data_IF_347878876541
#
_entry.id   IF_347878876541
#
_cell.length_a   1.000
_cell.length_b   1.000
_cell.length_c   1.000
_cell.angle_alpha   90.00
_cell.angle_beta   90.00
_cell.angle_gamma   90.00
#
_symmetry.space_group_name_H-M   'P 1'
#
loop_
_entity.id
_entity.type
_entity.pdbx_description
1 polymer ?
#
# COMPACT_ATOMS: atom_id res chain seq x y z
N UNK A 1 7.46 12.39 -2.55
CA UNK A 1 6.30 13.40 -2.59
C UNK A 1 5.16 11.97 -2.84
N UNK A 2 4.97 11.91 -0.83
CA UNK A 2 3.71 10.70 -1.01
C UNK A 2 2.70 11.07 -1.13
N UNK A 3 2.04 12.48 -1.02
CA UNK A 3 0.46 12.91 -1.66
C UNK A 3 0.70 12.21 -2.78
N UNK A 4 1.50 12.44 -3.70
CA UNK A 4 1.36 12.54 -5.17
C UNK A 4 1.16 11.12 -5.16
N UNK A 5 2.27 10.06 -5.23
CA UNK A 5 2.37 9.14 -5.36
C UNK A 5 0.86 8.07 -5.15
N UNK A 6 0.13 8.46 -3.68
CA UNK A 6 -1.29 8.23 -3.63
C UNK A 6 -2.09 8.54 -4.40
N UNK A 7 -1.77 10.12 -4.87
CA UNK A 7 -3.20 10.46 -5.43
C UNK A 7 -2.99 9.28 -7.25
N UNK A 8 -1.66 9.74 -7.71
CA UNK A 8 -1.74 8.67 -9.27
C UNK A 8 -1.91 7.44 -8.77
N UNK A 9 -1.90 6.73 -7.23
CA UNK A 9 -2.48 5.33 -7.72
C UNK A 9 -4.02 5.17 -7.67
N UNK A 10 -4.27 6.34 -6.99
CA UNK A 10 -5.94 6.64 -6.81
C UNK A 10 -6.62 6.21 -8.57
N UNK A 11 -5.93 7.55 -9.21
CA UNK A 11 -5.86 7.59 -10.63
C UNK A 11 -6.16 6.14 -11.23
N UNK A 12 -5.16 5.46 -11.21
CA UNK A 12 -4.84 3.73 -11.58
C UNK A 12 -5.74 2.98 -11.26
N UNK A 13 -6.58 3.21 -10.35
CA UNK A 13 -7.24 2.34 -9.61
C UNK A 13 -9.03 2.65 -10.43
N UNK A 14 -8.99 4.14 -10.94
CA UNK A 14 -10.06 4.18 -11.43
C UNK A 14 -10.00 3.90 -13.55
N UNK A 15 -8.93 3.80 -13.42
CA UNK A 15 -9.01 3.39 -15.04
C UNK A 15 -8.15 2.19 -14.99
N UNK A 16 -9.41 0.95 -15.11
CA UNK A 16 -9.91 -0.04 -14.81
C UNK A 16 -8.97 -1.18 -15.13
N UNK A 17 -7.25 -1.06 -16.11
CA UNK A 17 -6.81 -2.21 -16.38
C UNK A 17 -5.36 -1.36 -16.31
N UNK A 18 -4.57 -0.67 -15.48
CA UNK A 18 -3.43 -0.22 -15.86
C UNK A 18 -2.69 -1.07 -14.64
N UNK A 19 -1.73 -2.17 -15.64
CA UNK A 19 -0.88 -2.77 -14.66
C UNK A 19 0.00 -1.88 -13.68
N UNK A 20 -0.11 -1.77 -12.40
CA UNK A 20 1.15 -1.41 -11.29
C UNK A 20 2.16 -2.26 -11.37
N UNK A 21 3.26 -2.03 -11.80
CA UNK A 21 4.52 -2.66 -11.72
C UNK A 21 4.80 -2.58 -9.99
N UNK A 22 6.15 -3.55 -10.15
CA UNK A 22 6.20 -3.74 -8.75
C UNK A 22 6.95 -2.04 -8.22
N UNK A 23 7.34 -1.39 -9.02
CA UNK A 23 8.25 0.00 -8.39
C UNK A 23 6.87 0.90 -8.06
N UNK A 24 5.91 0.66 -8.81
CA UNK A 24 4.62 1.28 -8.92
C UNK A 24 4.09 1.27 -7.66
N UNK A 25 4.07 0.06 -7.42
CA UNK A 25 3.35 -0.42 -5.86
C UNK A 25 4.40 -0.30 -4.51
N UNK A 26 5.46 0.06 -4.59
CA UNK A 26 6.50 0.03 -3.74
C UNK A 26 6.78 1.29 -2.87
N UNK A 27 6.41 2.90 -4.63
CA UNK A 27 6.16 3.64 -4.27
C UNK A 27 4.97 4.13 -3.53
N UNK A 28 3.90 3.73 -3.65
CA UNK A 28 2.44 3.87 -3.02
C UNK A 28 2.73 3.81 -1.66
N UNK A 29 3.46 2.45 -1.18
CA UNK A 29 3.30 1.69 0.06
C UNK A 29 4.31 2.51 1.17
N UNK A 30 5.34 2.89 0.77
CA UNK A 30 6.62 3.89 0.97
C UNK A 30 5.85 5.15 1.26
N UNK A 31 5.36 5.94 0.41
CA UNK A 31 3.87 6.64 1.00
C UNK A 31 2.93 6.69 2.09
N UNK A 32 2.28 5.33 1.60
CA UNK A 32 1.54 5.30 3.07
C UNK A 32 1.86 5.00 4.22
N UNK A 33 3.20 4.60 4.17
CA UNK A 33 3.96 4.53 5.47
C UNK A 33 4.26 5.82 5.88
N UNK A 34 4.51 6.96 4.86
CA UNK A 34 5.15 8.30 5.20
C UNK A 34 4.46 9.14 5.82
N UNK A 35 2.43 8.73 5.19
CA UNK A 35 1.39 9.62 5.61
C UNK A 35 0.43 8.52 6.46
N UNK A 36 1.30 8.02 7.13
CA UNK A 36 0.16 6.91 8.04
C UNK A 36 -0.77 6.38 7.66
N UNK A 37 -1.27 6.06 6.47
CA UNK A 37 -2.26 5.72 5.54
C UNK A 37 -2.98 4.15 5.32
N UNK A 38 -2.78 4.05 6.47
CA UNK A 38 -3.61 1.86 6.23
C UNK A 38 -4.51 1.50 5.56
N UNK A 39 -5.28 2.83 5.56
CA UNK A 39 -6.62 2.16 4.80
C UNK A 39 -6.24 2.63 3.35
N UNK A 40 -5.34 3.06 2.86
CA UNK A 40 -4.90 2.93 1.25
C UNK A 40 -3.91 1.61 1.13
N UNK A 41 -2.94 1.87 2.19
CA UNK A 41 -2.14 0.90 2.27
C UNK A 41 -2.81 -1.36 2.14
N UNK A 42 -3.42 -1.16 3.45
CA UNK A 42 -4.44 -2.28 2.62
C UNK A 42 -5.03 -2.35 1.36
N UNK A 43 -5.93 -1.36 0.78
CA UNK A 43 -6.17 -1.64 -0.04
C UNK A 43 -5.04 -1.90 -1.74
N UNK A 44 -3.98 -0.96 -1.19
CA UNK A 44 -2.74 -1.45 -2.11
C UNK A 44 -2.08 -3.16 -1.88
N UNK A 45 -2.51 -3.74 -0.49
CA UNK A 45 -1.80 -4.76 -0.36
C UNK A 45 -3.13 -5.87 -1.04
N UNK A 46 -4.18 -5.55 -1.02
CA UNK A 46 -5.13 -6.90 -1.63
C UNK A 46 -5.22 -6.24 -3.13
N UNK A 47 -4.77 -5.14 -3.56
CA UNK A 47 -4.92 -5.16 -5.27
C UNK A 47 -3.40 -5.97 -5.74
N UNK A 48 -2.44 -6.01 -5.29
CA UNK A 48 -1.37 -7.08 -5.02
C UNK A 48 -1.82 -8.43 -5.04
N UNK A 49 -2.32 -8.83 -4.56
CA UNK A 49 -2.71 -10.03 -4.16
C UNK A 49 -3.91 -10.41 -5.30
N UNK A 50 -4.84 -9.34 -5.64
CA UNK A 50 -5.66 -9.73 -7.10
C UNK A 50 -4.81 -9.41 -8.11
N UNK A 51 -3.91 -9.27 -8.51
CA UNK A 51 -3.00 -8.86 -9.62
C UNK A 51 -2.37 -10.54 -10.35
N UNK A 52 -2.29 -11.29 -9.18
CA UNK A 52 -1.95 -12.62 -9.09
C UNK A 52 0.07 -12.45 -9.49
N UNK A 53 -0.06 -11.42 -9.18
CA UNK A 53 1.76 -10.95 -9.61
C UNK A 53 1.75 -12.03 -8.23
N UNK A 54 3.20 -12.31 -8.55
CA UNK A 54 4.06 -12.41 -7.27
C UNK A 54 5.09 -11.46 -6.76
N UNK A 55 4.95 -11.13 -5.43
CA UNK A 55 5.77 -9.27 -4.87
C UNK A 55 6.81 -10.04 -4.36
N UNK A 56 7.58 -8.84 -5.34
CA UNK A 56 9.33 -8.97 -5.13
C UNK A 56 9.88 -8.70 -4.05
N UNK A 57 10.58 -8.91 -3.51
CA UNK A 57 11.30 -8.41 -2.65
C UNK A 57 11.34 -6.97 -2.14
N UNK A 58 11.16 -6.07 -3.14
CA UNK A 58 11.24 -4.69 -3.31
C UNK A 58 9.59 -4.35 -2.24
N UNK A 59 9.11 -4.83 -3.05
CA UNK A 59 7.44 -4.97 -2.65
C UNK A 59 7.05 -5.52 -1.25
N UNK A 60 7.78 -6.90 -0.93
CA UNK A 60 7.44 -7.31 0.15
C UNK A 60 8.40 -6.46 1.41
N UNK A 61 9.21 -6.28 0.92
CA UNK A 61 9.89 -4.80 2.63
C UNK A 61 9.00 -3.64 2.41
N UNK A 62 8.59 -3.30 0.98
CA UNK A 62 7.36 -1.97 1.30
C UNK A 62 6.43 -2.15 1.89
N UNK A 63 5.59 -3.58 1.99
CA UNK A 63 4.22 -3.84 2.85
C UNK A 63 5.03 -3.85 4.24
N UNK A 64 5.94 -4.67 4.60
CA UNK A 64 6.71 -4.91 6.19
C UNK A 64 6.60 -3.73 6.58
N UNK A 65 7.48 -2.37 5.70
CA UNK A 65 8.05 -0.83 6.24
C UNK A 65 6.68 -0.27 6.71
N UNK A 66 5.33 -0.76 5.53
CA UNK A 66 4.06 0.18 5.66
C UNK A 66 3.02 -0.11 6.80
N UNK A 67 2.93 -1.17 7.01
CA UNK A 67 2.38 -2.37 8.45
C UNK A 67 2.92 -1.85 9.71
N UNK A 68 4.57 -1.89 9.44
CA UNK A 68 5.13 -1.84 10.89
C UNK A 68 4.72 0.28 10.89
N UNK A 69 4.77 1.04 9.93
CA UNK A 69 5.12 2.12 10.53
C UNK A 69 3.72 2.54 10.73
N UNK A 70 2.81 2.02 10.00
CA UNK A 70 0.83 2.10 10.90
C UNK A 70 0.89 1.86 11.79
N UNK A 71 0.90 0.20 12.39
CA UNK A 71 1.11 -0.32 13.39
C UNK A 71 1.48 0.05 14.80
N UNK A 72 2.69 0.89 14.74
CA UNK A 72 3.08 1.71 15.93
C UNK A 72 2.54 2.65 16.27
N UNK A 73 1.00 3.18 15.43
CA UNK A 73 0.62 4.49 15.47
C UNK A 73 -0.67 3.91 15.73
N UNK A 74 -1.18 2.57 16.22
CA UNK A 74 -2.82 2.33 16.57
C UNK A 74 -2.88 1.93 18.22
N UNK A 75 -2.47 3.01 18.60
CA UNK A 75 -2.65 3.37 19.84
C UNK A 75 -4.09 3.97 20.23
N UNK A 76 -5.31 3.76 19.21
CA UNK A 76 -6.68 3.59 19.63
C UNK A 76 -7.40 2.54 18.54
N UNK A 77 -8.18 1.33 19.61
CA UNK A 77 -8.41 0.15 19.29
C UNK A 77 -10.35 0.72 18.93
N UNK A 78 -9.65 0.59 17.29
CA UNK A 78 -11.02 0.14 16.40
C UNK A 78 -10.29 -0.84 15.41
N UNK A 79 -10.60 -1.95 14.83
CA UNK A 79 -10.78 -2.28 13.73
C UNK A 79 -9.40 -4.11 13.94
N UNK A 80 -9.84 -5.07 14.72
CA UNK A 80 -8.85 -6.14 14.52
C UNK A 80 -9.59 -6.72 13.45
N UNK A 81 -9.28 -6.39 12.36
CA UNK A 81 -8.95 -7.05 11.20
C UNK A 81 -7.90 -7.65 10.79
N UNK A 82 -7.41 -8.89 11.00
CA UNK A 82 -5.65 -9.41 11.10
C UNK A 82 -5.69 -9.95 9.82
N UNK A 83 -4.27 -9.77 9.61
CA UNK A 83 -3.71 -10.54 8.51
C UNK A 83 -4.38 -11.86 7.53
#
# INVERSE_FOLDING_TARGET
MPHEAISFYSRLKHVGSSVCDQYSYSSVLKACAETKRILVGKAVHCHILRSGIHPSRIVSNSLLNMYSATCLTLDNGTDCDLV
#
